data_IF_281127083389
#
_entry.id   IF_281127083389
#
_cell.length_a   1.000
_cell.length_b   1.000
_cell.length_c   1.000
_cell.angle_alpha   90.00
_cell.angle_beta   90.00
_cell.angle_gamma   90.00
#
_symmetry.space_group_name_H-M   'P 1'
#
loop_
_entity.id
_entity.type
_entity.pdbx_description
1 polymer ?
#
# COMPACT_ATOMS: atom_id res chain seq x y z
N UNK A 1 -9.44 -18.02 37.84
CA UNK A 1 -8.78 -18.97 37.05
C UNK A 1 -10.70 -19.95 36.55
N UNK A 2 -11.02 -20.05 35.52
CA UNK A 2 -11.97 -20.88 35.33
C UNK A 2 -11.74 -22.31 36.10
N UNK A 3 -13.04 -22.29 36.38
CA UNK A 3 -13.65 -23.54 37.67
C UNK A 3 -12.99 -24.94 36.53
N UNK A 4 -13.34 -24.53 34.98
CA UNK A 4 -12.56 -25.63 34.46
C UNK A 4 -11.18 -26.04 33.91
N UNK A 5 -10.52 -24.73 33.58
CA UNK A 5 -8.79 -24.81 33.53
C UNK A 5 -8.47 -25.40 34.82
N UNK A 6 -8.87 -25.08 36.13
CA UNK A 6 -8.30 -25.79 37.37
C UNK A 6 -9.14 -27.15 37.10
N UNK A 7 -9.59 -27.84 36.80
CA UNK A 7 -10.43 -29.28 36.61
C UNK A 7 -9.09 -29.90 35.52
N UNK A 8 -9.18 -29.32 34.58
CA UNK A 8 -8.15 -29.30 33.43
C UNK A 8 -6.71 -29.45 34.01
N UNK A 9 -6.37 -28.75 34.24
CA UNK A 9 -4.90 -28.78 35.65
C UNK A 9 -4.71 -30.17 36.72
N UNK A 10 -5.46 -30.34 37.28
CA UNK A 10 -5.75 -31.45 38.22
C UNK A 10 -5.65 -32.34 37.50
N UNK A 11 -6.31 -32.40 36.46
CA UNK A 11 -6.39 -34.20 35.72
C UNK A 11 -4.91 -34.34 35.12
N UNK A 12 -4.31 -33.10 34.72
CA UNK A 12 -3.05 -33.35 33.88
C UNK A 12 -1.64 -33.49 35.18
N UNK A 13 -1.81 -32.81 36.85
CA UNK A 13 -1.26 -33.19 37.51
C UNK A 13 -1.00 -34.98 38.33
N UNK A 14 -2.23 -35.05 37.93
CA UNK A 14 -2.59 -36.45 38.61
C UNK A 14 -2.31 -37.82 37.53
N UNK A 15 -2.25 -37.19 36.42
CA UNK A 15 -1.49 -38.06 35.09
C UNK A 15 0.04 -38.00 35.03
N UNK A 16 0.33 -36.75 35.52
CA UNK A 16 1.81 -36.93 36.02
C UNK A 16 2.34 -37.79 36.80
N UNK A 17 1.89 -37.91 37.84
CA UNK A 17 1.91 -38.44 39.02
C UNK A 17 2.14 -40.25 39.09
N UNK A 18 1.56 -40.50 37.86
CA UNK A 18 1.22 -42.18 37.71
C UNK A 18 2.64 -42.97 37.34
N UNK A 19 2.76 -43.24 37.91
CA UNK A 19 3.99 -44.55 37.94
C UNK A 19 3.45 -45.80 37.64
N UNK A 20 3.51 -46.74 36.55
CA UNK A 20 3.07 -48.14 36.32
C UNK A 20 3.89 -48.77 36.66
N UNK A 21 4.05 -49.88 38.02
CA UNK A 21 4.98 -50.60 38.31
C UNK A 21 4.30 -51.70 38.42
N UNK A 22 2.57 -52.21 38.81
CA UNK A 22 2.29 -53.35 38.50
C UNK A 22 0.79 -52.77 37.96
N UNK A 23 -0.04 -54.08 37.66
CA UNK A 23 -1.11 -54.46 37.66
C UNK A 23 -2.25 -53.59 38.38
N UNK A 24 -2.00 -53.57 39.66
CA UNK A 24 -3.05 -52.39 39.84
C UNK A 24 -2.92 -51.45 39.18
N UNK A 25 -1.84 -51.02 39.22
CA UNK A 25 -1.31 -49.24 39.15
C UNK A 25 -2.14 -49.09 37.64
N UNK A 26 -1.63 -50.07 36.95
CA UNK A 26 -2.17 -49.99 35.79
C UNK A 26 -3.80 -49.93 35.27
N UNK A 27 -4.12 -50.97 36.35
CA UNK A 27 -5.92 -50.69 36.11
C UNK A 27 -6.27 -49.23 36.47
N UNK A 28 -5.68 -48.93 37.76
CA UNK A 28 -5.77 -47.18 38.45
C UNK A 28 -5.25 -46.16 37.02
N UNK A 29 -4.78 -46.21 36.43
CA UNK A 29 -4.29 -45.64 34.95
C UNK A 29 -4.92 -45.47 34.24
N UNK A 30 -5.81 -46.80 33.70
CA UNK A 30 -6.53 -47.19 32.85
C UNK A 30 -8.19 -46.26 33.28
N UNK A 31 -8.40 -46.69 34.49
CA UNK A 31 -9.82 -45.53 34.89
C UNK A 31 -9.57 -44.25 34.76
N UNK A 32 -7.91 -44.01 34.92
CA UNK A 32 -7.56 -42.24 34.96
C UNK A 32 -7.83 -41.79 33.84
N UNK A 33 -7.28 -42.40 32.66
CA UNK A 33 -7.31 -42.51 31.03
C UNK A 33 -9.10 -41.99 30.97
N UNK A 34 -9.90 -42.84 30.88
CA UNK A 34 -11.32 -42.75 31.09
C UNK A 34 -12.02 -41.78 31.38
N UNK A 35 -11.69 -41.48 32.57
CA UNK A 35 -12.40 -40.20 33.76
C UNK A 35 -11.53 -38.50 32.54
N UNK A 36 -10.47 -38.89 32.21
CA UNK A 36 -9.91 -37.79 30.79
C UNK A 36 -10.35 -37.80 30.00
N UNK A 37 -10.93 -39.09 29.40
CA UNK A 37 -11.70 -38.50 27.93
C UNK A 37 -13.41 -38.70 28.45
N UNK A 38 -13.88 -38.95 29.20
CA UNK A 38 -15.51 -38.56 29.08
C UNK A 38 -15.31 -36.59 29.77
N UNK A 39 -14.70 -36.29 30.49
CA UNK A 39 -14.17 -35.21 30.86
C UNK A 39 -14.14 -34.10 29.27
N UNK A 40 -13.00 -34.85 28.51
CA UNK A 40 -12.40 -34.03 27.01
C UNK A 40 -13.94 -33.74 26.30
N UNK A 41 -14.81 -35.14 26.33
CA UNK A 41 -16.47 -35.20 25.54
C UNK A 41 -17.24 -34.46 26.03
N UNK A 42 -17.66 -33.81 27.37
CA UNK A 42 -18.06 -33.19 28.26
C UNK A 42 -17.95 -31.39 27.82
N UNK A 43 -16.33 -31.39 27.66
CA UNK A 43 -15.81 -29.94 26.89
C UNK A 43 -16.28 -29.54 25.67
N UNK A 44 -15.94 -30.85 24.73
CA UNK A 44 -15.90 -31.02 23.23
C UNK A 44 -17.59 -30.46 23.25
N UNK A 45 -18.59 -31.51 24.25
CA UNK A 45 -20.33 -30.88 23.60
C UNK A 45 -20.33 -29.43 24.05
N UNK A 46 -19.82 -28.95 25.11
CA UNK A 46 -20.47 -27.23 25.34
C UNK A 46 -19.74 -26.53 24.40
N UNK A 47 -18.32 -26.54 24.05
CA UNK A 47 -18.04 -25.72 22.84
C UNK A 47 -17.92 -25.96 21.35
N UNK A 48 -18.54 -27.07 21.05
CA UNK A 48 -18.84 -27.50 19.82
C UNK A 48 -19.93 -26.95 18.92
N UNK A 49 -20.77 -26.61 19.78
CA UNK A 49 -21.84 -25.72 19.26
C UNK A 49 -21.98 -23.64 19.36
N UNK A 50 -21.04 -23.98 20.01
CA UNK A 50 -20.43 -22.14 20.01
C UNK A 50 -19.35 -22.14 18.65
N UNK A 51 -18.18 -23.14 18.48
CA UNK A 51 -18.20 -22.89 17.34
C UNK A 51 -18.43 -23.62 16.32
N UNK A 52 -19.73 -23.79 15.83
CA UNK A 52 -20.72 -24.06 14.66
C UNK A 52 -21.06 -22.73 14.84
N UNK A 53 -21.79 -22.21 15.39
CA UNK A 53 -22.23 -20.87 15.38
C UNK A 53 -21.29 -19.52 14.78
N UNK A 54 -20.50 -19.83 15.63
CA UNK A 54 -19.22 -19.15 15.12
C UNK A 54 -19.11 -18.61 13.85
N UNK A 55 -18.61 -20.38 12.98
CA UNK A 55 -18.43 -20.57 11.93
C UNK A 55 -19.73 -20.41 10.88
N UNK A 56 -20.81 -20.40 11.49
CA UNK A 56 -21.69 -20.20 10.26
C UNK A 56 -21.95 -18.46 10.22
N UNK A 57 -21.89 -18.00 11.75
CA UNK A 57 -21.78 -16.39 11.21
C UNK A 57 -21.03 -15.95 10.54
N UNK A 58 -19.66 -16.10 10.53
CA UNK A 58 -18.52 -15.74 9.85
C UNK A 58 -18.61 -15.70 8.41
N UNK A 59 -19.32 -17.31 8.12
CA UNK A 59 -19.40 -17.84 7.11
C UNK A 59 -20.28 -16.78 6.08
N UNK A 60 -21.42 -16.58 7.16
CA UNK A 60 -22.85 -15.98 6.18
C UNK A 60 -22.09 -13.94 6.53
N UNK A 61 -21.76 -13.64 7.03
CA UNK A 61 -20.88 -12.28 6.59
C UNK A 61 -20.01 -12.17 5.30
N UNK A 62 -19.44 -13.47 5.38
CA UNK A 62 -18.12 -13.65 4.00
C UNK A 62 -18.99 -13.36 3.06
N UNK A 63 -20.08 -14.76 3.21
CA UNK A 63 -21.13 -14.73 1.98
C UNK A 63 -21.76 -12.98 1.61
N UNK A 64 -22.18 -12.19 2.53
CA UNK A 64 -22.67 -10.61 2.49
C UNK A 64 -21.38 -9.86 1.77
N UNK A 65 -20.06 -9.86 1.91
CA UNK A 65 -19.05 -9.16 1.87
C UNK A 65 -18.80 -9.51 0.30
N UNK A 66 -19.16 -10.99 0.03
CA UNK A 66 -18.49 -11.37 -1.14
C UNK A 66 -19.82 -10.87 -2.58
N UNK A 67 -20.82 -11.03 -2.34
CA UNK A 67 -22.31 -10.80 -2.59
C UNK A 67 -22.41 -9.29 -2.77
N UNK A 68 -21.90 -8.45 -1.55
CA UNK A 68 -22.73 -7.05 -1.90
C UNK A 68 -21.66 -6.19 -1.69
N UNK A 69 -20.54 -6.12 -0.62
CA UNK A 69 -19.65 -5.21 -0.81
C UNK A 69 -18.20 -5.26 -2.22
N UNK A 70 -18.16 -6.52 -2.13
CA UNK A 70 -17.43 -6.61 -3.39
C UNK A 70 -17.77 -5.95 -4.66
N UNK A 71 -19.45 -6.32 -5.26
CA UNK A 71 -19.58 -5.13 -6.47
C UNK A 71 -20.01 -3.97 -6.24
N UNK A 72 -20.13 -3.43 -4.99
CA UNK A 72 -20.27 -1.62 -4.47
C UNK A 72 -18.44 -1.19 -4.57
N UNK A 73 -17.79 -2.13 -3.80
CA UNK A 73 -16.06 -1.84 -3.97
C UNK A 73 -16.20 -1.58 -5.81
N UNK A 74 -16.45 -2.30 -6.62
CA UNK A 74 -16.37 -2.68 -8.00
C UNK A 74 -16.97 -1.40 -8.60
N UNK A 75 -18.51 -1.02 -8.24
CA UNK A 75 -19.07 -0.29 -8.88
C UNK A 75 -18.51 1.27 -8.48
N UNK A 76 -18.18 1.34 -7.20
CA UNK A 76 -17.27 2.75 -6.54
C UNK A 76 -16.12 3.04 -7.32
N UNK A 77 -15.33 1.66 -7.58
CA UNK A 77 -14.03 2.18 -8.71
C UNK A 77 -14.21 2.53 -9.87
N UNK A 78 -15.11 2.04 -10.77
CA UNK A 78 -16.09 2.55 -12.15
C UNK A 78 -16.19 3.82 -12.07
N UNK A 79 -17.31 4.27 -10.98
CA UNK A 79 -16.98 5.68 -10.73
C UNK A 79 -16.13 6.39 -10.50
N UNK A 80 -15.06 6.24 -9.49
CA UNK A 80 -14.08 7.02 -9.15
C UNK A 80 -13.19 7.08 -10.76
N UNK A 81 -12.97 6.05 -11.13
CA UNK A 81 -12.67 6.31 -12.60
C UNK A 81 -12.83 7.42 -13.67
N UNK A 82 -13.98 6.55 -13.83
CA UNK A 82 -14.88 7.48 -14.47
C UNK A 82 -14.52 9.25 -14.16
N UNK A 83 -15.41 9.71 -13.06
CA UNK A 83 -14.71 11.05 -12.16
C UNK A 83 -13.37 11.78 -12.42
N UNK A 84 -12.55 10.71 -12.34
CA UNK A 84 -11.35 11.07 -12.36
C UNK A 84 -10.68 11.24 -14.09
N UNK A 85 -11.16 10.29 -15.15
CA UNK A 85 -11.38 10.92 -16.41
C UNK A 85 -11.95 12.30 -16.65
N UNK A 86 -13.24 12.60 -15.98
CA UNK A 86 -13.86 13.83 -16.64
C UNK A 86 -13.03 14.93 -15.89
N UNK A 87 -12.16 15.24 -14.79
CA UNK A 87 -11.39 15.63 -14.13
C UNK A 87 -10.45 16.40 -15.51
N UNK A 88 -9.26 15.50 -15.37
CA UNK A 88 -8.36 15.44 -16.47
C UNK A 88 -8.92 15.69 -17.55
N UNK A 89 -10.00 15.65 -18.21
CA UNK A 89 -10.50 16.41 -19.61
C UNK A 89 -10.30 17.53 -19.38
N UNK A 90 -11.41 18.11 -18.89
CA UNK A 90 -11.61 19.48 -18.17
C UNK A 90 -10.77 20.52 -17.70
N UNK A 91 -9.23 19.55 -17.24
CA UNK A 91 -7.69 20.19 -16.63
C UNK A 91 -7.34 20.54 -18.21
N UNK A 92 -7.28 19.97 -18.93
CA UNK A 92 -6.71 19.61 -20.33
C UNK A 92 -7.04 20.33 -21.46
N UNK A 93 -8.55 20.83 -21.41
CA UNK A 93 -9.55 21.74 -22.00
C UNK A 93 -9.29 23.33 -21.79
N UNK A 94 -8.68 23.18 -20.56
CA UNK A 94 -8.96 23.97 -19.37
C UNK A 94 -7.41 24.64 -20.01
N UNK A 95 -6.30 23.93 -20.25
CA UNK A 95 -4.92 23.96 -20.56
C UNK A 95 -5.01 24.49 -21.93
N UNK A 96 -5.48 23.71 -22.27
CA UNK A 96 -5.45 24.05 -24.25
C UNK A 96 -5.79 25.21 -24.61
N UNK A 97 -6.95 25.49 -23.98
CA UNK A 97 -7.40 26.95 -24.33
C UNK A 97 -6.68 27.97 -23.91
N UNK A 98 -5.87 28.27 -22.21
CA UNK A 98 -5.06 29.04 -22.11
C UNK A 98 -3.52 28.59 -23.18
N UNK A 99 -3.05 28.00 -23.61
CA UNK A 99 -2.23 27.88 -24.53
C UNK A 99 -2.71 28.12 -26.15
N UNK A 100 -3.47 28.19 -26.17
CA UNK A 100 -4.30 28.67 -27.70
C UNK A 100 -3.99 30.65 -27.37
N UNK A 101 -4.79 30.89 -26.55
CA UNK A 101 -5.08 32.51 -26.10
C UNK A 101 -3.93 32.92 -25.61
N UNK A 102 -2.36 32.12 -24.78
CA UNK A 102 -1.46 32.24 -25.13
C UNK A 102 -0.23 32.44 -26.91
N UNK A 103 -1.03 31.61 -27.20
CA UNK A 103 0.01 31.77 -28.72
C UNK A 103 -0.44 32.57 -29.69
N UNK A 104 -1.79 33.23 -29.43
CA UNK A 104 -2.47 34.61 -30.38
C UNK A 104 -1.65 35.62 -30.04
N UNK A 105 -1.10 35.62 -28.32
CA UNK A 105 -0.89 37.03 -28.03
C UNK A 105 0.84 36.74 -28.58
N UNK A 106 1.47 35.87 -28.26
CA UNK A 106 2.61 36.25 -28.67
C UNK A 106 2.88 36.41 -30.22
N UNK A 107 2.00 35.57 -31.00
CA UNK A 107 1.96 35.62 -32.63
C UNK A 107 1.45 37.28 -32.62
N UNK A 108 0.07 38.06 -31.88
CA UNK A 108 0.04 39.44 -32.36
C UNK A 108 1.14 40.45 -31.87
N UNK A 109 1.68 39.88 -30.87
CA UNK A 109 2.74 40.64 -29.89
C UNK A 109 3.92 40.62 -31.10
N UNK A 110 4.62 39.60 -31.89
CA UNK A 110 5.90 39.30 -33.10
C UNK A 110 5.21 40.03 -34.15
N UNK A 111 3.77 40.10 -34.42
CA UNK A 111 3.34 41.40 -35.59
C UNK A 111 3.88 42.58 -35.34
N UNK A 112 3.32 42.76 -33.96
CA UNK A 112 3.39 44.27 -33.56
C UNK A 112 4.84 44.77 -33.66
N UNK A 113 5.77 44.07 -32.87
CA UNK A 113 7.11 44.55 -33.24
C UNK A 113 7.61 44.43 -34.72
N UNK A 114 7.30 43.25 -35.09
CA UNK A 114 7.62 43.21 -36.47
C UNK A 114 7.19 44.30 -37.65
N UNK A 115 5.99 45.05 -37.29
CA UNK A 115 5.53 46.04 -37.91
C UNK A 115 5.95 47.23 -37.75
N UNK A 116 6.31 47.68 -36.28
CA UNK A 116 7.40 48.43 -35.63
C UNK A 116 8.92 48.94 -36.54
N UNK A 117 9.44 47.65 -36.28
CA UNK A 117 11.00 46.89 -36.90
C UNK A 117 11.33 47.46 -38.52
N UNK A 118 9.38 47.19 -39.05
CA UNK A 118 9.52 47.68 -40.54
C UNK A 118 9.16 49.33 -41.21
N UNK A 119 8.94 49.71 -40.00
CA UNK A 119 8.16 51.36 -40.16
C UNK A 119 9.32 52.44 -39.46
N UNK A 120 10.14 52.20 -38.74
CA UNK A 120 11.36 52.78 -38.22
C UNK A 120 12.59 52.56 -38.67
N UNK A 121 12.87 51.52 -40.05
CA UNK A 121 13.39 51.79 -40.92
C UNK A 121 15.03 51.55 -40.20
N UNK A 122 15.11 50.90 -39.04
CA UNK A 122 16.33 50.93 -38.51
C UNK A 122 16.70 49.13 -38.58
N UNK A 123 17.94 49.28 -38.89
CA UNK A 123 19.01 47.63 -38.77
C UNK A 123 18.94 46.96 -37.82
N UNK A 124 18.34 45.86 -38.14
CA UNK A 124 18.06 44.66 -37.37
C UNK A 124 18.66 44.69 -35.97
N UNK A 125 19.54 45.19 -35.40
CA UNK A 125 20.40 44.92 -34.14
C UNK A 125 19.88 45.52 -33.26
N UNK A 126 19.57 47.20 -33.49
CA UNK A 126 18.96 48.13 -32.62
C UNK A 126 17.81 48.56 -31.59
N UNK A 127 17.00 47.47 -32.99
CA UNK A 127 15.38 47.36 -32.42
C UNK A 127 15.03 46.11 -31.80
N UNK A 128 16.30 45.12 -31.86
CA UNK A 128 16.21 44.29 -30.59
C UNK A 128 16.98 44.28 -29.35
N UNK A 129 17.71 44.96 -28.91
CA UNK A 129 18.11 45.63 -27.68
C UNK A 129 16.77 46.57 -26.84
N UNK A 130 16.07 47.14 -27.64
CA UNK A 130 14.77 48.03 -27.41
C UNK A 130 13.73 47.03 -27.10
N UNK A 131 13.39 46.13 -27.91
CA UNK A 131 12.36 44.81 -27.12
C UNK A 131 12.84 44.03 -26.20
N UNK A 132 14.24 44.40 -25.68
CA UNK A 132 14.90 43.45 -24.61
C UNK A 132 14.47 44.46 -23.54
N UNK A 133 14.39 45.50 -23.40
CA UNK A 133 14.03 46.53 -22.27
C UNK A 133 12.42 47.12 -22.49
N UNK A 134 11.61 46.87 -23.32
CA UNK A 134 10.35 47.09 -23.41
C UNK A 134 10.11 45.34 -22.13
N UNK A 135 10.00 45.79 -20.98
CA UNK A 135 9.55 44.30 -19.81
C UNK A 135 7.97 44.05 -20.29
N UNK A 136 8.68 42.91 -20.72
CA UNK A 136 7.07 41.96 -20.53
C UNK A 136 6.30 42.45 -19.21
N UNK A 137 5.34 43.02 -19.28
CA UNK A 137 3.98 42.82 -18.99
C UNK A 137 3.04 41.94 -19.42
N UNK A 138 3.64 40.30 -18.91
CA UNK A 138 2.35 39.67 -19.06
C UNK A 138 1.13 39.71 -17.86
N UNK A 139 0.20 40.25 -18.60
CA UNK A 139 -1.07 40.44 -17.44
C UNK A 139 -0.96 39.63 -16.82
N UNK A 140 -0.61 39.60 -15.54
CA UNK A 140 -0.87 38.40 -14.23
C UNK A 140 -2.71 38.03 -14.97
N UNK A 141 -2.67 36.98 -15.25
CA UNK A 141 -3.86 36.47 -15.36
C UNK A 141 -4.47 35.85 -14.00
N UNK A 142 -4.93 36.65 -13.08
CA UNK A 142 -5.25 36.26 -11.94
C UNK A 142 -6.55 35.38 -11.99
N UNK A 143 -5.45 33.94 -11.73
CA UNK A 143 -6.92 32.28 -12.00
C UNK A 143 -6.98 32.77 -10.84
N UNK A 144 -8.72 33.01 -10.86
CA UNK A 144 -9.25 32.91 -9.25
C UNK A 144 -9.25 31.32 -9.19
N UNK A 145 -8.90 30.89 -7.92
CA UNK A 145 -8.78 29.65 -7.93
C UNK A 145 -10.34 28.71 -7.49
N UNK A 146 -10.45 28.25 -8.38
CA UNK A 146 -12.08 27.70 -8.95
C UNK A 146 -11.88 26.36 -8.79
N UNK A 147 -10.53 25.99 -7.76
CA UNK A 147 -10.29 24.97 -7.27
C UNK A 147 -11.24 24.48 -6.32
N UNK A 148 -12.07 25.50 -5.86
CA UNK A 148 -13.21 25.28 -5.78
C UNK A 148 -14.53 24.55 -6.41
N UNK A 149 -13.96 23.24 -6.88
CA UNK A 149 -15.14 22.58 -6.99
C UNK A 149 -15.85 22.58 -5.91
N UNK A 150 -17.24 23.00 -5.74
CA UNK A 150 -18.33 22.58 -5.02
C UNK A 150 -17.93 21.65 -4.43
N UNK A 151 -17.60 21.92 -3.24
CA UNK A 151 -17.71 20.92 -2.02
C UNK A 151 -18.87 20.06 -1.65
N UNK A 152 -18.82 18.81 -2.60
CA UNK A 152 -20.26 18.16 -2.44
C UNK A 152 -19.11 17.50 -1.12
N UNK A 153 -20.35 17.63 -0.28
CA UNK A 153 -20.19 16.80 1.21
C UNK A 153 -19.95 15.67 0.58
N UNK A 154 -18.53 14.98 1.38
CA UNK A 154 -18.04 13.84 1.35
C UNK A 154 -17.11 12.97 0.18
N UNK A 155 -16.79 14.30 -1.18
CA UNK A 155 -15.77 13.74 -1.94
C UNK A 155 -14.50 14.46 -1.86
N UNK A 156 -13.00 13.84 -1.34
CA UNK A 156 -11.69 14.58 -1.72
C UNK A 156 -10.92 13.50 -2.47
N UNK A 157 -10.36 14.16 -3.33
CA UNK A 157 -9.28 14.34 -4.09
C UNK A 157 -8.21 14.07 -3.30
N UNK A 158 -7.15 13.17 -3.94
CA UNK A 158 -5.82 12.67 -3.55
C UNK A 158 -4.91 13.03 -4.61
N UNK A 159 -3.83 13.91 -4.31
CA UNK A 159 -2.31 13.50 -5.57
C UNK A 159 -1.79 12.62 -5.09
N UNK A 160 -2.07 11.55 -6.14
CA UNK A 160 -0.69 10.53 -5.96
C UNK A 160 0.47 10.67 -6.89
N UNK A 161 1.21 10.89 -6.74
CA UNK A 161 2.73 11.56 -7.14
C UNK A 161 3.51 9.95 -7.90
N UNK A 162 3.88 10.00 -8.92
CA UNK A 162 4.60 8.71 -9.43
C UNK A 162 5.45 9.04 -9.77
N UNK A 163 6.90 8.32 -9.75
CA UNK A 163 8.15 8.65 -10.20
C UNK A 163 8.22 7.30 -11.49
N UNK A 164 8.99 7.84 -12.48
CA UNK A 164 9.81 6.30 -13.04
C UNK A 164 11.58 6.93 -13.20
N UNK A 165 11.80 5.90 -13.08
CA UNK A 165 13.69 6.10 -13.28
C UNK A 165 14.06 6.10 -14.49
N UNK A 166 14.09 6.96 -15.24
CA UNK A 166 14.70 7.77 -16.65
C UNK A 166 15.96 7.04 -16.77
N UNK A 167 17.04 7.43 -15.34
CA UNK A 167 18.58 6.61 -15.34
C UNK A 167 18.37 6.43 -13.84
N UNK A 168 19.57 4.90 -13.29
CA UNK A 168 19.36 4.53 -12.20
C UNK A 168 20.89 5.52 -11.64
N UNK A 169 21.95 5.56 -12.84
CA UNK A 169 23.35 6.55 -12.20
C UNK A 169 22.97 7.59 -11.96
N UNK A 170 21.98 8.44 -11.91
CA UNK A 170 21.97 9.80 -11.45
C UNK A 170 20.97 9.90 -9.83
N UNK A 171 20.58 8.65 -9.88
CA UNK A 171 20.01 8.19 -8.27
C UNK A 171 21.05 8.83 -7.28
N UNK A 172 20.79 9.68 -6.22
CA UNK A 172 21.84 9.38 -5.30
C UNK A 172 21.75 8.52 -4.45
N UNK A 173 23.01 8.10 -3.69
CA UNK A 173 22.75 6.59 -3.20
C UNK A 173 22.29 6.67 -1.87
N UNK A 174 21.73 7.44 -1.11
CA UNK A 174 20.91 8.05 -0.35
C UNK A 174 19.37 7.30 -0.37
N UNK A 175 18.88 7.15 -1.87
CA UNK A 175 18.11 6.86 -2.26
C UNK A 175 18.14 5.36 -2.69
N UNK A 176 19.29 4.70 -2.90
CA UNK A 176 19.89 3.23 -3.41
C UNK A 176 18.96 2.05 -1.71
N UNK A 177 18.26 1.50 -1.84
CA UNK A 177 18.17 0.36 -1.41
C UNK A 177 18.66 -0.78 -1.43
N UNK A 178 19.73 -1.44 -1.20
CA UNK A 178 20.11 -3.25 -1.67
C UNK A 178 19.12 -3.90 -1.55
N UNK A 179 18.74 -5.11 -2.69
CA UNK A 179 17.72 -5.80 -2.43
C UNK A 179 18.77 -7.09 -1.84
N UNK A 180 17.99 -6.99 -0.14
CA UNK A 180 18.01 -8.37 0.72
C UNK A 180 17.95 -8.76 0.55
N UNK A 181 16.95 -9.85 -0.33
CA UNK A 181 16.52 -10.99 -0.75
C UNK A 181 16.94 -11.45 -1.87
N UNK A 182 17.96 -10.84 -3.09
CA UNK A 182 18.72 -11.19 -3.87
C UNK A 182 20.31 -11.20 -3.20
N UNK A 183 21.00 -10.44 -2.56
CA UNK A 183 21.68 -10.76 -1.32
C UNK A 183 21.70 -12.03 -0.15
N UNK A 184 20.67 -12.23 0.29
CA UNK A 184 20.50 -13.51 1.07
C UNK A 184 20.36 -14.53 -0.09
N UNK A 185 20.24 -14.47 -1.02
CA UNK A 185 19.88 -15.94 -1.68
C UNK A 185 21.24 -16.24 -2.32
N UNK A 186 22.08 -15.21 -2.63
CA UNK A 186 23.68 -15.13 -3.00
C UNK A 186 24.46 -15.94 -1.64
N UNK A 187 24.16 -15.03 -0.64
CA UNK A 187 24.76 -15.54 0.87
C UNK A 187 24.59 -16.91 1.00
N UNK A 188 23.64 -17.53 0.50
CA UNK A 188 22.68 -18.79 1.02
C UNK A 188 23.42 -19.93 0.21
N UNK A 189 23.50 -19.27 -1.50
CA UNK A 189 23.85 -20.66 -2.01
C UNK A 189 25.79 -20.45 -2.03
N UNK A 190 26.12 -19.33 -1.72
CA UNK A 190 27.74 -19.55 -1.60
C UNK A 190 28.20 -19.41 -0.67
N UNK A 191 27.57 -19.38 0.51
CA UNK A 191 28.01 -19.50 2.24
C UNK A 191 29.46 -18.38 2.53
N UNK A 192 30.77 -18.98 2.05
CA UNK A 192 31.64 -19.25 2.93
C UNK A 192 32.77 -18.72 1.48
N UNK A 193 31.83 -18.91 0.47
CA UNK A 193 32.70 -17.97 -0.79
C UNK A 193 32.90 -16.83 -1.73
N UNK A 194 32.15 -16.02 -0.95
CA UNK A 194 31.29 -14.88 -1.51
C UNK A 194 32.14 -13.83 -0.13
N UNK A 195 32.45 -12.61 -0.71
CA UNK A 195 33.02 -11.64 -0.13
C UNK A 195 32.10 -10.49 -0.67
N UNK A 196 30.93 -9.80 0.13
CA UNK A 196 30.17 -8.69 -1.01
C UNK A 196 31.01 -7.29 0.34
N UNK A 197 31.25 -6.70 -0.63
CA UNK A 197 31.55 -5.09 -0.38
C UNK A 197 30.31 -4.45 0.70
N UNK A 198 30.35 -4.49 1.98
CA UNK A 198 29.58 -3.94 2.77
C UNK A 198 28.36 -4.83 3.98
N UNK A 199 28.77 -5.71 3.27
CA UNK A 199 27.49 -6.98 3.87
C UNK A 199 28.67 -7.79 5.20
N UNK A 200 28.33 -7.97 6.24
CA UNK A 200 28.80 -8.94 7.05
C UNK A 200 28.39 -10.54 7.04
N UNK A 201 28.77 -11.03 6.34
CA UNK A 201 28.14 -12.83 6.59
C UNK A 201 28.13 -13.21 7.26
N UNK A 202 27.26 -13.86 8.59
CA UNK A 202 27.52 -14.92 9.59
C UNK A 202 26.31 -16.26 9.75
N UNK A 203 26.58 -17.14 10.61
CA UNK A 203 25.96 -18.28 10.48
C UNK A 203 25.57 -18.47 11.98
N UNK A 204 24.49 -18.28 12.54
CA UNK A 204 23.94 -18.67 13.52
C UNK A 204 23.18 -20.21 13.85
N UNK A 205 23.83 -21.05 14.54
CA UNK A 205 23.31 -22.17 14.61
C UNK A 205 22.25 -22.22 15.33
N UNK A 206 21.09 -22.91 15.07
CA UNK A 206 19.60 -22.99 15.95
C UNK A 206 19.30 -24.98 16.25
N UNK A 207 19.24 -25.33 17.30
CA UNK A 207 19.05 -26.77 16.91
C UNK A 207 17.40 -26.53 16.81
N UNK A 208 17.13 -27.90 15.85
CA UNK A 208 15.90 -28.06 15.34
C UNK A 208 15.43 -29.15 15.98
N UNK A 209 14.33 -29.25 16.90
CA UNK A 209 13.93 -30.81 17.35
C UNK A 209 12.66 -31.18 15.96
N UNK A 210 13.18 -32.34 16.11
CA UNK A 210 11.96 -33.13 14.81
C UNK A 210 10.99 -34.07 15.39
N UNK A 211 9.98 -33.78 15.27
CA UNK A 211 9.22 -34.48 15.93
C UNK A 211 8.34 -34.87 14.74
#
# INVERSE_FOLDING_TARGET
MSEEKQMVDLKVQDAKAVIILGQADYEYAVEMLRGIKEYRKKLDARYRPIQQKTKEANQLALQHIRDYEVPLNEAERIIKSSMSRYVTKKEAERQAEQDRIRREAEEKEREAIKKDLEECGLNKKEAAEESEKMEVFTPEVEIEDTTKTEKTENISYRENWKFEIEDVSKIPTEYMVPDEKKIGAVVRALKNNINIAGVRIYVEKSVINRY
#
